data_IF_311156791567
#
_entry.id   IF_311156791567
#
_cell.length_a   1.000
_cell.length_b   1.000
_cell.length_c   1.000
_cell.angle_alpha   90.00
_cell.angle_beta   90.00
_cell.angle_gamma   90.00
#
_symmetry.space_group_name_H-M   'P 1'
#
loop_
_entity.id
_entity.type
_entity.pdbx_description
1 polymer ?
#
# COMPACT_ATOMS: atom_id res chain seq x y z
N UNK A 1 -61.08 4.86 26.90
CA UNK A 1 -59.99 5.54 26.34
C UNK A 1 -58.61 5.27 26.47
N UNK A 2 -58.04 3.85 25.66
CA UNK A 2 -56.44 3.28 25.79
C UNK A 2 -56.49 4.20 24.67
N UNK A 3 -54.83 4.47 24.93
CA UNK A 3 -54.16 5.35 23.68
C UNK A 3 -53.38 3.95 22.90
N UNK A 4 -53.45 4.23 21.94
CA UNK A 4 -52.67 3.18 20.73
C UNK A 4 -51.58 3.49 21.15
N UNK A 5 -50.58 2.72 20.96
CA UNK A 5 -49.29 3.34 20.89
C UNK A 5 -48.82 2.47 19.40
N UNK A 6 -49.06 3.19 18.07
CA UNK A 6 -48.95 2.95 16.68
C UNK A 6 -47.24 3.10 16.81
N UNK A 7 -46.33 2.38 16.18
CA UNK A 7 -44.87 3.33 15.32
C UNK A 7 -43.94 2.37 16.00
N UNK A 8 -43.96 0.97 15.70
CA UNK A 8 -43.01 0.03 15.68
C UNK A 8 -42.47 0.34 14.07
N UNK A 9 -41.76 1.54 14.16
CA UNK A 9 -40.83 1.11 12.63
C UNK A 9 -39.88 0.31 12.43
N UNK A 10 -40.35 -0.64 11.66
CA UNK A 10 -39.51 -1.79 11.39
C UNK A 10 -38.06 -1.02 10.67
N UNK A 11 -37.33 -2.00 11.71
CA UNK A 11 -35.38 -1.82 11.15
C UNK A 11 -35.48 -2.50 9.78
N UNK A 12 -36.05 -1.63 8.67
CA UNK A 12 -35.72 -2.02 7.19
C UNK A 12 -33.96 -2.70 7.01
N UNK A 13 -34.16 -3.76 7.11
CA UNK A 13 -32.86 -4.82 6.57
C UNK A 13 -32.12 -3.73 5.13
N UNK A 14 -31.73 -2.63 5.58
CA UNK A 14 -30.67 -2.53 4.28
C UNK A 14 -29.62 -3.71 4.29
N UNK A 15 -30.07 -4.63 3.36
CA UNK A 15 -29.09 -5.61 2.57
C UNK A 15 -28.65 -4.63 1.86
N UNK A 16 -27.02 -4.79 2.10
CA UNK A 16 -25.96 -4.28 1.37
C UNK A 16 -25.82 -4.80 0.10
N UNK A 17 -26.28 -4.07 -0.83
CA UNK A 17 -26.38 -4.56 -2.18
C UNK A 17 -25.06 -4.03 -2.90
N UNK A 18 -24.23 -4.97 -3.45
CA UNK A 18 -22.84 -5.19 -3.59
C UNK A 18 -23.00 -4.25 -5.05
N UNK A 19 -22.00 -3.07 -4.90
CA UNK A 19 -22.12 -2.44 -6.30
C UNK A 19 -21.60 -3.14 -7.85
N UNK A 20 -22.25 -2.72 -8.92
CA UNK A 20 -21.74 -3.72 -10.00
C UNK A 20 -20.44 -4.06 -10.36
N UNK A 21 -19.80 -4.99 -10.60
CA UNK A 21 -18.90 -5.54 -11.14
C UNK A 21 -17.87 -4.38 -11.80
N UNK A 22 -16.80 -3.72 -12.29
CA UNK A 22 -16.14 -3.06 -12.83
C UNK A 22 -15.98 -3.70 -13.99
N UNK A 23 -16.27 -3.25 -15.17
CA UNK A 23 -16.31 -3.81 -16.47
C UNK A 23 -14.78 -4.55 -16.73
N UNK A 24 -14.30 -5.99 -17.13
CA UNK A 24 -12.88 -6.29 -17.13
C UNK A 24 -11.93 -5.40 -18.10
N UNK A 25 -12.38 -5.20 -19.13
CA UNK A 25 -11.66 -3.97 -20.14
C UNK A 25 -12.57 -2.86 -20.20
N UNK A 26 -12.36 -1.77 -20.22
CA UNK A 26 -13.17 -0.08 -20.22
C UNK A 26 -11.97 0.52 -20.95
N UNK A 27 -11.96 0.32 -22.37
CA UNK A 27 -11.16 1.25 -23.57
C UNK A 27 -12.00 2.75 -23.11
N UNK A 28 -12.87 3.20 -22.73
CA UNK A 28 -13.53 4.54 -22.34
C UNK A 28 -13.16 5.14 -21.82
N UNK A 29 -12.33 4.76 -20.46
CA UNK A 29 -11.22 5.42 -19.60
C UNK A 29 -10.26 6.12 -20.46
N UNK A 30 -9.96 5.88 -21.24
CA UNK A 30 -8.38 6.40 -22.18
C UNK A 30 -8.99 7.70 -22.77
N UNK A 31 -10.30 8.16 -23.10
CA UNK A 31 -10.65 9.32 -23.19
C UNK A 31 -10.81 9.82 -22.02
N UNK A 32 -10.73 9.73 -21.05
CA UNK A 32 -11.24 10.60 -19.66
C UNK A 32 -9.83 11.14 -19.26
N UNK A 33 -9.84 12.84 -18.74
CA UNK A 33 -8.70 13.44 -18.52
C UNK A 33 -8.74 13.15 -16.93
N UNK A 34 -9.60 12.55 -16.36
CA UNK A 34 -9.40 12.38 -14.55
C UNK A 34 -8.91 10.70 -14.64
N UNK A 35 -8.62 9.75 -15.95
CA UNK A 35 -8.00 8.67 -15.59
C UNK A 35 -6.12 9.40 -15.66
N UNK A 36 -5.97 10.02 -16.76
CA UNK A 36 -4.70 10.73 -16.34
C UNK A 36 -3.63 11.07 -15.26
N UNK A 37 -5.20 12.24 -14.60
CA UNK A 37 -4.61 12.78 -13.39
C UNK A 37 -4.43 11.89 -12.40
N UNK A 38 -5.48 11.01 -12.21
CA UNK A 38 -5.37 10.12 -11.49
C UNK A 38 -3.71 8.77 -11.39
N UNK A 39 -3.47 8.41 -13.07
CA UNK A 39 -2.13 8.01 -13.09
C UNK A 39 -1.14 8.61 -12.96
N UNK A 40 -0.87 10.08 -13.06
CA UNK A 40 -0.37 11.01 -12.42
C UNK A 40 -0.42 11.37 -10.35
N UNK A 41 -0.95 10.80 -10.26
CA UNK A 41 -1.08 11.36 -8.60
C UNK A 41 -0.48 9.77 -8.04
N UNK A 42 -0.53 8.66 -8.44
CA UNK A 42 -0.32 7.42 -8.31
C UNK A 42 1.38 7.41 -8.44
N UNK A 43 2.06 7.83 -9.88
CA UNK A 43 3.02 8.61 -9.86
C UNK A 43 3.84 9.63 -8.60
N UNK A 44 3.41 10.52 -8.85
CA UNK A 44 3.47 11.41 -7.60
C UNK A 44 3.69 10.80 -6.13
N UNK A 45 2.44 10.18 -5.76
CA UNK A 45 2.54 9.30 -4.35
C UNK A 45 3.92 8.16 -4.30
N UNK A 46 3.52 7.71 -5.25
CA UNK A 46 5.21 6.78 -4.93
C UNK A 46 6.62 7.37 -5.02
N UNK A 47 6.68 8.39 -5.49
CA UNK A 47 7.58 9.14 -5.72
C UNK A 47 7.95 9.61 -4.44
N UNK A 48 6.98 10.56 -3.14
CA UNK A 48 7.42 11.07 -2.50
C UNK A 48 7.64 9.26 -1.82
N UNK A 49 6.95 8.41 -1.87
CA UNK A 49 6.36 7.41 -0.73
C UNK A 49 7.98 6.69 -0.25
N UNK A 50 8.34 6.64 -1.23
CA UNK A 50 10.28 6.48 -1.71
C UNK A 50 10.94 6.81 -1.49
N UNK A 51 11.28 8.28 -1.87
CA UNK A 51 12.26 9.51 -1.17
C UNK A 51 11.90 9.40 0.27
N UNK A 52 10.84 9.68 0.80
CA UNK A 52 10.94 10.04 2.13
C UNK A 52 11.42 8.82 2.91
N UNK A 53 11.08 7.43 2.57
CA UNK A 53 11.44 6.33 3.28
C UNK A 53 12.31 5.91 3.01
N UNK A 54 13.09 5.78 1.89
CA UNK A 54 14.20 5.08 1.64
C UNK A 54 15.65 6.32 2.52
N UNK A 55 15.43 7.83 2.05
CA UNK A 55 16.23 8.54 2.79
C UNK A 55 15.95 8.42 4.71
N UNK A 56 14.95 8.03 5.30
CA UNK A 56 14.81 8.02 6.82
C UNK A 56 16.23 6.64 6.80
N UNK A 57 15.40 5.41 5.84
CA UNK A 57 16.60 4.56 6.04
C UNK A 57 18.17 4.54 5.93
N UNK A 58 18.68 5.23 5.09
CA UNK A 58 19.91 5.75 4.72
C UNK A 58 20.15 6.76 5.70
N UNK A 59 19.28 7.46 6.32
CA UNK A 59 19.36 8.50 7.59
C UNK A 59 19.92 7.75 8.82
N UNK A 60 19.27 7.20 9.20
CA UNK A 60 19.11 6.00 10.13
C UNK A 60 20.40 5.33 10.22
N UNK A 61 20.96 4.77 8.89
CA UNK A 61 22.20 3.52 8.93
C UNK A 61 23.35 4.57 8.98
N UNK A 62 23.16 6.18 8.85
CA UNK A 62 24.35 7.07 9.05
C UNK A 62 24.57 7.00 10.26
N UNK A 63 23.39 7.52 11.06
CA UNK A 63 23.30 7.70 12.39
C UNK A 63 23.89 6.70 13.34
N UNK A 64 23.62 5.83 12.73
CA UNK A 64 23.72 4.02 13.84
C UNK A 64 25.04 3.38 13.75
N UNK A 65 25.98 4.26 12.16
CA UNK A 65 27.35 3.40 11.74
C UNK A 65 28.44 4.02 13.34
N UNK A 66 28.65 3.32 14.25
CA UNK A 66 29.59 3.53 15.52
C UNK A 66 31.74 3.43 14.79
N UNK A 67 31.17 2.88 13.73
CA UNK A 67 32.82 2.75 12.57
C UNK A 67 33.02 4.35 11.57
N UNK A 68 32.03 5.19 11.67
CA UNK A 68 32.06 6.28 10.65
C UNK A 68 31.49 7.38 11.42
N UNK A 69 31.59 7.15 13.40
CA UNK A 69 31.86 8.00 14.24
C UNK A 69 30.02 8.25 15.18
N UNK A 70 29.00 7.80 14.27
CA UNK A 70 27.62 7.29 14.97
C UNK A 70 27.31 6.95 16.27
N UNK A 71 26.35 6.71 16.81
CA UNK A 71 26.13 6.31 17.68
C UNK A 71 24.95 4.96 17.74
N UNK A 72 25.39 3.82 18.28
CA UNK A 72 24.69 2.47 17.98
C UNK A 72 23.23 2.57 18.51
N UNK A 73 22.66 3.81 18.72
CA UNK A 73 21.12 4.20 19.53
C UNK A 73 20.78 5.89 19.23
N UNK A 74 21.71 6.11 18.09
CA UNK A 74 21.58 7.53 18.14
C UNK A 74 20.78 8.24 16.85
N UNK A 75 19.94 7.28 16.09
CA UNK A 75 19.09 7.11 15.19
C UNK A 75 17.60 7.41 15.44
N UNK A 76 16.94 6.98 14.06
CA UNK A 76 15.13 6.88 14.41
C UNK A 76 14.65 5.19 14.97
N UNK A 77 15.83 4.63 14.79
CA UNK A 77 15.62 3.20 15.57
C UNK A 77 15.17 2.85 14.41
N UNK A 78 14.38 1.11 13.90
CA UNK A 78 13.81 0.08 13.16
C UNK A 78 12.61 0.94 13.64
N UNK A 79 12.39 1.05 14.77
CA UNK A 79 10.25 1.65 14.87
C UNK A 79 10.58 2.86 14.04
N UNK A 80 11.14 4.05 13.93
CA UNK A 80 11.19 5.29 13.03
C UNK A 80 11.02 4.87 11.06
N UNK A 81 11.98 3.96 11.28
CA UNK A 81 12.29 3.08 10.01
C UNK A 81 10.48 3.05 9.86
N UNK A 82 10.07 2.46 10.28
CA UNK A 82 8.43 1.17 10.18
C UNK A 82 7.68 2.75 10.22
N UNK A 83 7.43 3.61 11.20
CA UNK A 83 6.72 4.68 11.04
C UNK A 83 6.85 5.82 9.98
N UNK A 84 7.90 5.70 9.12
CA UNK A 84 7.87 6.36 7.90
C UNK A 84 7.57 5.43 6.80
N UNK A 85 7.54 4.45 6.94
CA UNK A 85 6.50 4.04 6.02
C UNK A 85 5.19 3.46 6.04
N UNK A 86 4.63 2.71 7.07
CA UNK A 86 3.28 3.72 7.84
C UNK A 86 2.42 4.99 7.43
N UNK A 87 3.73 5.64 8.30
CA UNK A 87 3.15 7.22 7.99
C UNK A 87 2.81 7.73 6.71
N UNK A 88 3.91 7.09 5.87
CA UNK A 88 3.45 7.93 4.27
C UNK A 88 3.02 7.58 3.74
N UNK A 89 2.10 6.20 4.17
CA UNK A 89 0.85 5.44 3.15
C UNK A 89 0.01 5.91 3.44
N UNK A 90 -0.49 5.98 5.02
CA UNK A 90 -1.56 7.04 5.73
C UNK A 90 -1.75 8.15 5.10
N UNK A 91 -0.60 9.07 4.99
CA UNK A 91 -0.57 10.70 4.16
C UNK A 91 -1.37 10.41 2.96
N UNK A 92 0.10 9.56 2.24
CA UNK A 92 -0.77 9.83 0.56
C UNK A 92 -1.52 9.21 -0.06
N UNK A 93 -2.19 8.04 1.11
CA UNK A 93 -3.74 6.95 1.21
C UNK A 93 -4.52 8.59 1.14
N UNK A 94 -4.73 9.42 1.89
CA UNK A 94 -5.48 10.25 2.58
C UNK A 94 -5.54 11.46 1.01
N UNK A 95 -4.33 12.11 0.50
CA UNK A 95 -3.94 12.79 -0.21
C UNK A 95 -4.51 11.94 -1.29
N UNK A 96 -4.84 11.13 -2.00
CA UNK A 96 -4.76 10.38 -3.31
C UNK A 96 -6.24 9.95 -3.29
N UNK A 97 -6.89 9.28 -2.06
CA UNK A 97 -7.71 8.23 -2.11
C UNK A 97 -9.04 9.09 -2.64
N UNK A 98 -9.49 10.13 -3.02
CA UNK A 98 -10.58 10.64 -3.78
C UNK A 98 -9.98 11.16 -5.38
N UNK A 99 -8.80 10.91 -5.59
CA UNK A 99 -8.25 11.08 -7.03
C UNK A 99 -7.93 9.86 -7.71
N UNK A 100 -7.20 9.08 -7.14
CA UNK A 100 -6.68 7.93 -7.64
C UNK A 100 -7.67 6.72 -7.17
N UNK A 101 -8.28 6.61 -5.92
CA UNK A 101 -8.19 5.28 -5.11
C UNK A 101 -7.38 5.52 -3.95
N UNK A 102 -5.88 6.18 -4.18
CA UNK A 102 -4.95 5.82 -3.36
C UNK A 102 -4.23 4.08 -3.15
N UNK A 103 -3.74 3.81 -4.31
CA UNK A 103 -2.76 2.65 -4.17
C UNK A 103 -1.93 2.55 -3.91
N UNK A 104 -0.96 3.60 -4.50
CA UNK A 104 0.16 3.60 -4.19
C UNK A 104 1.61 2.47 -3.97
N UNK A 105 0.59 1.06 -4.71
CA UNK A 105 1.26 -0.24 -4.52
C UNK A 105 0.54 -1.12 -5.79
N UNK A 106 1.46 -1.75 -6.35
CA UNK A 106 1.08 -2.31 -7.56
C UNK A 106 0.56 -4.05 -6.89
N UNK A 107 0.59 -4.62 -5.85
CA UNK A 107 -0.11 -5.55 -5.30
C UNK A 107 -1.58 -5.37 -4.50
N UNK A 108 -1.66 -4.08 -4.30
CA UNK A 108 -2.87 -3.04 -3.84
C UNK A 108 -3.75 -3.33 -4.81
N UNK A 109 -2.99 -2.49 -6.23
CA UNK A 109 -3.44 -2.55 -7.32
C UNK A 109 -4.31 -3.73 -7.86
N UNK A 110 -3.61 -4.82 -7.96
CA UNK A 110 -3.63 -6.28 -8.44
C UNK A 110 -4.72 -6.82 -7.53
N UNK A 111 -4.82 -6.47 -5.82
CA UNK A 111 -5.97 -7.43 -5.51
C UNK A 111 -7.28 -6.47 -5.97
N UNK A 112 -7.35 -5.43 -5.90
CA UNK A 112 -8.94 -4.42 -6.60
C UNK A 112 -8.90 -4.66 -7.67
N UNK A 113 -8.21 -5.06 -8.42
CA UNK A 113 -8.52 -5.52 -10.41
C UNK A 113 -9.32 -7.14 -9.79
N UNK A 114 -8.58 -7.65 -8.94
CA UNK A 114 -8.88 -9.12 -8.76
C UNK A 114 -10.57 -9.14 -8.56
N UNK A 115 -11.00 -8.55 -7.49
CA UNK A 115 -11.88 -8.29 -6.80
C UNK A 115 -13.03 -7.31 -7.65
N UNK A 116 -12.73 -7.32 -9.14
CA UNK A 116 -13.41 -6.70 -9.93
C UNK A 116 -13.91 -4.83 -9.50
N UNK A 117 -12.94 -4.25 -8.91
CA UNK A 117 -13.25 -2.84 -8.26
C UNK A 117 -12.40 -1.92 -9.15
N UNK A 118 -11.08 -2.63 -10.17
CA UNK A 118 -10.45 -1.68 -11.25
C UNK A 118 -10.68 -2.29 -12.34
N UNK A 119 -10.46 -1.55 -13.84
CA UNK A 119 -10.08 -2.38 -14.83
C UNK A 119 -8.93 -2.62 -15.07
N UNK A 120 -8.81 -3.34 -16.15
CA UNK A 120 -7.13 -4.05 -16.47
C UNK A 120 -6.64 -2.76 -17.12
N UNK A 121 -7.08 -2.12 -17.63
CA UNK A 121 -6.29 -0.73 -18.41
C UNK A 121 -6.11 0.64 -17.05
N UNK A 122 -6.80 0.77 -16.33
CA UNK A 122 -6.33 0.98 -15.08
C UNK A 122 -5.21 0.58 -14.11
N UNK A 123 -5.58 -0.78 -13.95
CA UNK A 123 -3.95 -1.42 -13.40
C UNK A 123 -2.78 -1.53 -13.94
N UNK A 124 -2.81 -1.69 -15.23
CA UNK A 124 -1.70 -1.23 -15.72
C UNK A 124 -0.92 -0.23 -15.91
N UNK A 125 -1.62 0.49 -16.30
CA UNK A 125 -1.20 2.12 -16.03
C UNK A 125 -1.10 2.95 -14.65
N UNK A 126 -1.67 1.95 -13.54
CA UNK A 126 -1.16 2.45 -12.17
C UNK A 126 0.03 1.90 -11.43
N UNK A 127 0.02 0.27 -11.96
CA UNK A 127 1.41 -0.09 -11.98
C UNK A 127 2.73 0.32 -12.30
N UNK A 128 2.92 0.88 -13.86
CA UNK A 128 3.69 0.96 -14.65
C UNK A 128 4.20 2.38 -13.83
N UNK A 129 2.65 3.28 -13.45
CA UNK A 129 3.65 4.55 -12.80
C UNK A 129 3.89 4.84 -11.68
N UNK A 130 3.64 3.80 -10.76
CA UNK A 130 3.82 3.50 -8.93
C UNK A 130 5.09 3.13 -9.43
N UNK A 131 5.52 2.08 -10.37
CA UNK A 131 7.03 1.58 -10.34
C UNK A 131 8.15 3.14 -11.03
N UNK A 132 7.51 3.65 -12.04
CA UNK A 132 8.19 4.96 -12.41
C UNK A 132 8.66 6.07 -11.25
N UNK A 133 7.64 6.24 -10.53
CA UNK A 133 7.38 7.06 -9.28
C UNK A 133 8.75 6.08 -8.02
N UNK A 134 8.51 5.44 -8.18
CA UNK A 134 9.70 4.64 -7.40
C UNK A 134 10.86 4.86 -7.71
N UNK A 135 10.91 4.56 -8.89
CA UNK A 135 12.61 4.91 -9.51
C UNK A 135 12.91 6.29 -9.07
N UNK A 136 12.35 7.02 -10.10
CA UNK A 136 12.07 8.37 -9.76
C UNK A 136 12.76 9.15 -7.80
N UNK A 137 11.95 8.56 -7.27
CA UNK A 137 11.71 8.95 -5.64
C UNK A 137 13.37 8.15 -5.23
N UNK A 138 13.57 6.85 -5.43
CA UNK A 138 14.88 6.10 -4.90
C UNK A 138 16.19 6.93 -5.80
N UNK A 139 16.14 7.29 -6.70
CA UNK A 139 16.96 8.31 -7.82
C UNK A 139 17.17 9.78 -7.42
N UNK A 140 16.97 10.38 -6.34
CA UNK A 140 16.77 11.31 -5.71
C UNK A 140 17.21 11.47 -4.70
N UNK A 141 17.02 10.12 -4.11
CA UNK A 141 18.05 9.78 -2.45
C UNK A 141 19.42 10.21 -3.09
N UNK A 142 19.32 9.04 -4.13
CA UNK A 142 20.95 8.85 -4.39
C UNK A 142 21.48 10.13 -4.93
N UNK A 143 20.87 10.79 -5.55
CA UNK A 143 21.37 12.03 -5.90
C UNK A 143 21.93 13.25 -4.72
N UNK A 144 21.44 12.97 -3.81
CA UNK A 144 21.56 14.21 -2.73
C UNK A 144 22.62 13.51 -1.72
N UNK A 145 23.07 12.26 -1.65
CA UNK A 145 23.89 11.59 -0.75
C UNK A 145 24.49 10.24 -1.03
N UNK A 146 24.58 9.87 -2.62
CA UNK A 146 25.34 9.00 -3.55
C UNK A 146 25.91 8.42 -2.71
N UNK A 147 27.33 8.73 -2.17
CA UNK A 147 28.22 7.87 -1.30
C UNK A 147 27.43 6.96 -0.38
N UNK A 148 26.68 7.91 0.62
CA UNK A 148 26.08 7.08 2.18
C UNK A 148 25.30 6.23 1.25
N UNK A 149 24.43 6.43 0.27
CA UNK A 149 23.45 5.71 -0.39
C UNK A 149 23.80 4.36 -1.12
N UNK A 150 25.03 4.67 -1.40
CA UNK A 150 25.63 3.27 -2.08
C UNK A 150 26.21 2.56 -1.01
N UNK A 151 26.63 3.02 0.16
CA UNK A 151 27.44 2.47 1.35
C UNK A 151 26.29 1.56 2.18
N UNK A 152 25.21 2.40 2.28
CA UNK A 152 24.71 1.34 3.13
C UNK A 152 23.32 0.69 2.75
N UNK A 153 23.52 0.26 1.54
CA UNK A 153 22.27 -0.99 0.46
C UNK A 153 21.46 -0.17 -0.14
N UNK A 154 21.44 1.21 0.35
CA UNK A 154 20.65 1.87 -1.14
C UNK A 154 18.85 1.36 -0.24
N UNK A 155 18.98 1.35 0.55
CA UNK A 155 17.05 0.81 0.52
C UNK A 155 16.45 -0.24 0.24
N UNK A 156 17.27 -1.23 -0.53
CA UNK A 156 16.68 -2.04 -1.36
C UNK A 156 16.69 -3.40 -0.83
N UNK A 157 15.13 -4.03 -1.03
CA UNK A 157 15.00 -5.28 -0.18
C UNK A 157 15.71 -6.70 -0.92
N UNK A 158 16.31 -7.20 0.20
CA UNK A 158 16.98 -8.46 0.11
C UNK A 158 16.63 -9.41 0.94
N UNK A 159 17.13 -10.64 0.74
CA UNK A 159 16.81 -11.84 1.99
C UNK A 159 17.91 -11.48 3.16
N UNK A 160 17.83 -11.32 4.41
CA UNK A 160 18.82 -11.37 5.40
C UNK A 160 18.99 -12.66 6.01
N UNK A 161 21.09 -12.55 6.10
CA UNK A 161 21.60 -13.97 6.47
C UNK A 161 21.25 -14.72 7.32
N UNK A 162 21.22 -15.86 7.39
CA UNK A 162 20.52 -16.64 8.10
C UNK A 162 18.84 -17.46 7.92
N UNK A 163 18.09 -16.53 6.66
CA UNK A 163 16.90 -17.04 6.59
C UNK A 163 16.63 -17.71 5.23
N UNK A 164 15.71 -18.77 5.06
CA UNK A 164 15.93 -18.97 3.73
C UNK A 164 14.98 -18.34 2.54
N UNK A 165 15.27 -19.11 1.83
CA UNK A 165 14.21 -17.82 0.59
C UNK A 165 12.72 -18.46 0.93
N UNK A 166 12.60 -19.54 1.59
CA UNK A 166 10.95 -19.72 1.68
C UNK A 166 10.35 -19.10 2.86
N UNK A 167 11.63 -18.59 3.69
CA UNK A 167 10.92 -18.15 5.04
C UNK A 167 10.55 -16.66 4.75
N UNK A 168 11.24 -15.95 3.72
CA UNK A 168 11.49 -14.65 2.55
C UNK A 168 9.99 -14.55 2.17
N UNK A 169 9.83 -15.85 1.31
CA UNK A 169 8.54 -15.44 0.47
C UNK A 169 7.42 -15.66 1.35
N UNK A 170 7.16 -16.75 2.48
CA UNK A 170 6.40 -16.71 3.21
C UNK A 170 6.25 -15.27 3.82
N UNK A 171 6.96 -14.38 5.01
CA UNK A 171 6.87 -13.36 4.95
C UNK A 171 6.14 -12.42 4.44
N UNK A 172 6.44 -12.43 2.65
CA UNK A 172 6.32 -11.13 1.96
C UNK A 172 4.58 -11.30 1.61
N UNK A 173 4.49 -12.65 1.63
CA UNK A 173 2.96 -12.88 1.55
C UNK A 173 2.05 -13.22 2.84
N UNK A 174 2.45 -13.34 3.66
CA UNK A 174 1.81 -12.89 5.13
C UNK A 174 1.17 -11.24 5.53
N UNK A 175 2.65 -10.82 4.95
CA UNK A 175 2.43 -9.02 4.84
C UNK A 175 1.69 -8.69 4.14
N UNK A 176 1.97 -9.06 2.91
CA UNK A 176 1.09 -8.60 2.17
C UNK A 176 -0.59 -8.72 2.00
N UNK A 177 -0.63 -9.78 2.49
CA UNK A 177 -2.59 -10.52 2.97
C UNK A 177 -2.57 -9.52 4.15
N UNK A 178 -1.94 -9.25 5.14
CA UNK A 178 -2.25 -8.35 6.01
C UNK A 178 -2.26 -7.05 5.16
N UNK A 179 -1.89 -6.07 4.56
CA UNK A 179 -2.18 -4.92 4.15
C UNK A 179 -3.06 -5.29 3.03
N UNK A 180 -3.68 -5.87 1.98
CA UNK A 180 -4.40 -6.09 1.54
C UNK A 180 -5.80 -6.42 1.96
N UNK A 181 -5.65 -7.10 2.58
CA UNK A 181 -7.03 -7.46 3.41
C UNK A 181 -7.63 -6.18 4.10
N UNK A 182 -6.55 -5.40 5.10
CA UNK A 182 -7.00 -4.39 5.39
C UNK A 182 -7.36 -3.36 4.14
N UNK A 183 -7.02 -3.26 3.17
CA UNK A 183 -7.46 -2.19 2.42
C UNK A 183 -9.04 -2.72 1.67
N UNK A 184 -9.07 -3.78 1.26
CA UNK A 184 -10.44 -4.20 1.73
C UNK A 184 -11.43 -3.99 2.42
N UNK A 185 -11.00 -4.26 3.68
CA UNK A 185 -11.88 -3.67 5.04
C UNK A 185 -12.19 -2.53 4.88
N UNK A 186 -11.23 -1.41 4.07
CA UNK A 186 -11.33 0.02 4.49
C UNK A 186 -11.93 0.46 3.43
N UNK A 187 -12.15 -0.10 2.17
CA UNK A 187 -13.09 0.47 1.13
C UNK A 187 -14.27 0.79 1.67
N UNK A 188 -15.10 2.08 0.87
CA UNK A 188 -16.20 2.95 1.27
C UNK A 188 -17.42 2.28 0.23
N UNK A 189 -18.24 1.51 0.40
CA UNK A 189 -18.90 0.95 -0.51
C UNK A 189 -19.83 1.76 -0.99
N UNK A 190 -19.92 3.17 -0.92
CA UNK A 190 -20.41 4.37 -0.77
C UNK A 190 -19.95 5.19 -1.45
N UNK A 191 -19.07 5.46 -1.73
CA UNK A 191 -18.15 6.91 -2.34
C UNK A 191 -16.91 6.74 -3.35
N UNK A 192 -16.77 6.33 -4.58
CA UNK A 192 -16.04 6.43 -5.38
C UNK A 192 -14.71 7.56 -5.98
N UNK A 193 -13.67 7.41 -6.27
CA UNK A 193 -12.72 8.27 -6.47
C UNK A 193 -13.63 8.55 -7.81
N UNK A 194 -13.03 10.02 -8.50
CA UNK A 194 -14.05 11.12 -9.23
C UNK A 194 -13.77 10.37 -10.49
N UNK A 195 -14.82 10.37 -11.01
CA UNK A 195 -15.17 9.75 -12.33
C UNK A 195 -14.54 8.53 -12.73
N UNK A 196 -14.95 7.59 -11.69
CA UNK A 196 -14.41 6.43 -11.80
C UNK A 196 -15.58 5.18 -11.03
N UNK A 197 -15.11 4.10 -10.80
CA UNK A 197 -15.63 2.67 -9.82
C UNK A 197 -14.61 2.48 -9.04
N UNK A 198 -13.53 3.08 -9.01
CA UNK A 198 -12.78 3.05 -7.95
C UNK A 198 -13.00 3.25 -6.40
N UNK A 199 -12.85 2.08 -5.02
CA UNK A 199 -13.69 2.83 -4.28
C UNK A 199 -12.60 3.84 -3.39
N UNK A 200 -12.91 4.84 -2.62
CA UNK A 200 -12.22 5.53 -1.60
C UNK A 200 -11.91 4.47 -0.77
N UNK A 201 -10.78 4.98 0.34
CA UNK A 201 -10.36 3.91 1.21
C UNK A 201 -9.99 4.88 2.29
N UNK A 202 -10.67 4.35 3.29
CA UNK A 202 -9.90 4.94 4.91
C UNK A 202 -8.49 4.64 5.28
N UNK A 203 -8.09 5.93 4.85
CA UNK A 203 -6.06 5.60 5.31
C UNK A 203 -5.22 5.16 6.63
N UNK A 204 -6.41 5.55 7.47
CA UNK A 204 -5.57 5.30 8.82
C UNK A 204 -4.83 4.09 9.33
N UNK A 205 -6.15 3.41 9.20
CA UNK A 205 -5.85 1.76 9.06
C UNK A 205 -4.60 0.98 7.99
N UNK A 206 -5.12 1.42 6.89
CA UNK A 206 -3.97 1.13 5.83
C UNK A 206 -2.54 1.58 6.19
N UNK A 207 -2.23 2.87 6.33
CA UNK A 207 -1.03 3.18 7.05
C UNK A 207 -0.26 2.48 8.23
N UNK A 208 -1.54 2.04 9.10
CA UNK A 208 -1.22 1.03 10.28
C UNK A 208 -0.87 -0.20 10.29
N UNK A 209 -1.65 -0.87 9.11
CA UNK A 209 -1.25 -1.86 8.57
C UNK A 209 -0.24 -2.55 7.87
N UNK A 210 0.45 -1.14 7.44
CA UNK A 210 1.96 -1.37 6.59
C UNK A 210 2.95 -1.07 8.04
N UNK A 211 2.24 -0.38 9.03
CA UNK A 211 3.28 0.11 9.92
C UNK A 211 3.44 -1.35 11.04
N UNK A 212 2.69 -2.31 11.12
CA UNK A 212 2.88 -2.97 11.80
C UNK A 212 3.61 -4.42 11.49
N UNK A 213 3.15 -4.53 9.63
CA UNK A 213 4.06 -5.56 9.09
C UNK A 213 5.38 -4.99 8.92
N UNK A 214 5.90 -3.98 9.17
CA UNK A 214 7.27 -3.20 8.76
C UNK A 214 7.97 -3.94 9.93
N UNK A 215 7.33 -3.42 11.48
CA UNK A 215 7.84 -3.84 12.38
C UNK A 215 7.78 -5.51 12.68
N UNK A 216 7.07 -6.29 11.97
CA UNK A 216 7.50 -7.57 12.09
C UNK A 216 8.56 -8.15 11.02
N UNK A 217 8.32 -7.71 9.86
CA UNK A 217 9.36 -8.27 8.68
C UNK A 217 10.87 -7.50 8.10
N UNK A 218 10.78 -6.42 8.75
CA UNK A 218 11.83 -5.88 8.62
C UNK A 218 13.41 -6.23 8.62
N UNK A 219 13.58 -7.44 9.84
CA UNK A 219 14.41 -7.91 10.13
C UNK A 219 15.00 -9.39 9.08
N UNK A 220 14.16 -9.47 8.27
CA UNK A 220 13.75 -10.97 7.81
C UNK A 220 14.19 -10.45 5.97
N UNK A 221 13.39 -9.43 5.34
CA UNK A 221 13.35 -8.80 4.01
C UNK A 221 13.96 -7.29 3.67
N UNK A 222 14.18 -6.71 4.92
CA UNK A 222 13.89 -5.45 5.26
C UNK A 222 12.21 -4.75 4.77
N UNK A 223 11.35 -5.54 4.58
CA UNK A 223 9.92 -5.41 4.52
C UNK A 223 9.74 -5.29 3.09
N UNK A 224 9.14 -5.55 1.67
CA UNK A 224 9.10 -5.42 0.25
C UNK A 224 7.56 -4.80 0.74
N UNK A 225 6.41 -5.73 0.71
CA UNK A 225 5.09 -6.10 0.91
C UNK A 225 4.62 -5.15 -0.77
N UNK A 226 5.38 -4.15 -1.42
CA UNK A 226 5.13 -3.53 -2.42
C UNK A 226 6.01 -3.89 -3.88
N UNK A 227 5.76 -4.49 -4.58
CA UNK A 227 6.67 -4.25 -5.51
C UNK A 227 7.33 -3.26 -6.54
N UNK A 228 6.37 -2.03 -6.43
CA UNK A 228 7.07 -0.85 -7.28
C UNK A 228 8.00 0.13 -6.08
N UNK A 229 8.30 -0.29 -5.18
CA UNK A 229 9.31 0.14 -3.99
C UNK A 229 10.13 -0.70 -3.80
N UNK A 230 9.94 -1.98 -3.92
CA UNK A 230 11.02 -2.95 -4.53
C UNK A 230 11.86 -3.37 -5.35
N UNK A 231 11.19 -3.06 -6.41
CA UNK A 231 11.49 -2.63 -7.70
C UNK A 231 12.51 -1.21 -8.41
N UNK A 232 12.11 -0.06 -7.93
CA UNK A 232 12.53 1.38 -7.89
C UNK A 232 13.68 1.27 -6.49
N UNK A 233 13.75 0.71 -5.48
CA UNK A 233 15.16 0.76 -5.01
C UNK A 233 16.45 -0.38 -5.60
N UNK A 234 15.86 -1.61 -6.48
CA UNK A 234 16.64 -2.30 -6.68
C UNK A 234 17.07 -2.23 -8.16
N UNK A 235 16.25 -0.96 -9.12
CA UNK A 235 17.30 -0.09 -10.55
C UNK A 235 18.15 0.35 -9.86
N UNK A 236 17.94 1.37 -8.67
CA UNK A 236 18.98 3.02 -8.49
C UNK A 236 19.67 2.10 -7.66
N UNK A 237 19.63 1.01 -6.96
CA UNK A 237 20.84 0.51 -5.88
C UNK A 237 21.98 -0.46 -7.29
N UNK A 238 21.20 -1.24 -8.15
CA UNK A 238 21.89 -2.11 -9.17
C UNK A 238 22.92 -2.89 -8.62
N UNK A 239 22.64 -3.91 -7.75
CA UNK A 239 23.71 -4.65 -6.68
C UNK A 239 23.11 -6.14 -7.28
N UNK A 240 23.60 -7.08 -7.22
CA UNK A 240 23.72 -8.53 -7.65
C UNK A 240 23.12 -8.99 -6.37
N UNK A 241 22.72 -9.44 -5.56
CA UNK A 241 22.16 -9.93 -4.56
C UNK A 241 20.33 -8.91 -4.47
N UNK A 242 20.25 -8.10 -4.27
CA UNK A 242 18.71 -7.60 -4.30
C UNK A 242 18.46 -7.70 -5.52
N UNK A 243 18.99 -7.62 -6.93
CA UNK A 243 18.39 -8.10 -8.47
C UNK A 243 18.46 -9.98 -8.03
N UNK A 244 19.18 -11.27 -7.83
CA UNK A 244 18.87 -12.12 -7.18
C UNK A 244 17.45 -12.79 -6.05
N UNK A 245 17.71 -11.56 -5.17
CA UNK A 245 16.35 -11.86 -4.77
C UNK A 245 15.07 -11.49 -5.08
N UNK A 246 15.09 -10.59 -5.99
CA UNK A 246 13.90 -9.70 -6.69
C UNK A 246 12.82 -10.62 -6.58
N UNK A 247 12.97 -11.43 -7.24
CA UNK A 247 11.54 -11.89 -7.85
C UNK A 247 10.69 -12.34 -6.64
N UNK A 248 10.94 -12.65 -5.23
CA UNK A 248 10.58 -12.92 -4.33
C UNK A 248 9.21 -11.84 -3.91
N UNK A 249 9.81 -9.99 -4.39
CA UNK A 249 9.13 -9.41 -3.95
C UNK A 249 8.08 -8.75 -4.74
N UNK A 250 7.76 -9.57 -5.98
CA UNK A 250 6.85 -9.28 -7.17
C UNK A 250 5.57 -10.51 -6.61
N UNK A 251 6.36 -12.20 -6.22
CA UNK A 251 5.82 -12.74 -6.60
C UNK A 251 5.08 -13.15 -5.04
N UNK A 252 5.83 -13.00 -4.17
CA UNK A 252 4.96 -12.86 -2.39
C UNK A 252 3.67 -12.00 -2.19
N UNK A 253 4.12 -10.62 -2.93
CA UNK A 253 2.94 -9.47 -2.78
C UNK A 253 1.50 -9.95 -3.86
N UNK A 254 2.19 -10.40 -4.65
CA UNK A 254 0.87 -10.72 -5.73
C UNK A 254 0.50 -12.07 -5.34
N UNK A 255 0.78 -13.25 -4.90
CA UNK A 255 -0.05 -14.41 -3.85
C UNK A 255 -0.65 -13.66 -2.90
N UNK A 256 -0.08 -13.24 -1.65
CA UNK A 256 -0.63 -12.40 -0.56
C UNK A 256 -2.16 -11.07 -0.94
N UNK A 257 -1.73 -10.57 -2.26
CA UNK A 257 -3.05 -9.65 -2.68
C UNK A 257 -4.58 -10.84 -3.46
N UNK A 258 -3.65 -11.78 -3.87
CA UNK A 258 -4.73 -12.47 -4.29
C UNK A 258 -5.82 -13.75 -3.16
N UNK A 259 -4.39 -13.83 -2.19
CA UNK A 259 -5.23 -14.26 -1.39
C UNK A 259 -6.16 -13.53 -0.55
N UNK A 260 -5.87 -12.24 -0.15
CA UNK A 260 -6.54 -11.17 0.45
C UNK A 260 -8.18 -11.46 -0.09
N UNK A 261 -8.02 -10.77 -1.68
CA UNK A 261 -8.80 -10.86 -2.31
C UNK A 261 -9.94 -12.16 -2.27
N UNK A 262 -9.65 -12.95 -2.31
CA UNK A 262 -9.92 -14.50 -2.61
C UNK A 262 -11.26 -14.49 -1.08
N UNK A 263 -10.75 -14.28 0.26
CA UNK A 263 -10.92 -14.04 1.71
C UNK A 263 -12.07 -13.38 2.11
N UNK A 264 -11.26 -12.11 1.59
CA UNK A 264 -12.68 -10.84 1.85
C UNK A 264 -13.97 -10.91 0.77
N UNK A 265 -13.64 -11.71 -0.09
CA UNK A 265 -14.51 -11.63 -1.52
C UNK A 265 -15.27 -12.81 -1.58
N UNK A 266 -15.39 -14.32 -1.16
CA UNK A 266 -15.67 -15.34 -1.23
C UNK A 266 -16.33 -16.08 0.23
N UNK A 267 -15.24 -15.60 0.99
CA UNK A 267 -15.17 -16.64 2.76
C UNK A 267 -16.29 -15.65 3.08
N UNK A 268 -15.85 -14.28 3.07
CA UNK A 268 -16.68 -13.31 4.11
C UNK A 268 -17.41 -12.54 3.34
N UNK A 269 -17.43 -12.64 2.38
CA UNK A 269 -18.63 -11.83 1.47
C UNK A 269 -19.00 -10.59 1.94
N UNK A 270 -17.79 -10.31 2.11
CA UNK A 270 -17.87 -8.50 3.13
C UNK A 270 -18.18 -7.49 1.80
N UNK A 271 -18.22 -7.93 0.57
CA UNK A 271 -18.26 -6.81 -0.55
C UNK A 271 -19.25 -5.12 -0.21
N UNK A 272 -20.08 -5.59 0.29
CA UNK A 272 -21.05 -4.62 0.69
C UNK A 272 -20.91 -3.80 2.24
N UNK A 273 -20.50 -4.36 3.15
CA UNK A 273 -19.82 -4.54 4.34
C UNK A 273 -19.00 -2.60 4.19
N UNK A 274 -19.18 -2.29 5.69
CA UNK A 274 -18.77 -0.56 5.45
C UNK A 274 -17.90 -0.72 7.24
N UNK A 275 -16.54 -0.53 7.40
CA UNK A 275 -15.80 -1.12 8.32
C UNK A 275 -16.38 1.07 8.81
N UNK A 276 -16.77 0.39 10.50
CA UNK A 276 -16.77 1.92 11.03
C UNK A 276 -15.71 2.51 11.64
N UNK A 277 -15.06 3.89 10.85
CA UNK A 277 -14.06 4.25 11.04
C UNK A 277 -14.07 4.96 12.84
N UNK A 278 -12.63 4.56 13.54
CA UNK A 278 -12.79 5.26 14.87
C UNK A 278 -13.45 6.82 15.10
N UNK A 279 -13.22 7.85 14.61
CA UNK A 279 -14.04 8.40 14.92
C UNK A 279 -15.31 8.94 14.36
N UNK A 280 -16.51 8.11 14.43
CA UNK A 280 -17.55 8.97 15.17
C UNK A 280 -17.69 10.12 15.80
N UNK A 281 -17.53 10.88 15.58
CA UNK A 281 -18.39 12.68 15.55
C UNK A 281 -19.75 12.16 15.62
N UNK A 282 -20.18 11.45 17.17
CA UNK A 282 -21.76 11.80 17.05
C UNK A 282 -22.42 12.90 16.58
N UNK A 283 -22.75 13.81 15.66
CA UNK A 283 -23.56 14.28 15.40
C UNK A 283 -24.50 14.27 16.23
N UNK A 284 -24.36 14.77 17.86
CA UNK A 284 -25.62 14.88 18.62
C UNK A 284 -25.34 16.40 18.32
N UNK A 285 -26.83 17.03 18.28
CA UNK A 285 -27.77 18.00 18.05
C UNK A 285 -27.25 19.45 17.46
#
# INVERSE_FOLDING_TARGET
>A
MAKDVEGAEGFAARDYEDPPPTPFFDAEELTKWSLYRAVIAEFVATLLFLYVTVLTVIGYKISSDTKAGGDECGGVGILGISWAFGGMIFILVYCTAGISGGHINPAVTFGLFLARKVSLIRAVLYMVAQCLGAICGVGFVKAFQSSYYVRYGGGANSLADGYSTGTGLAAEIIGTFVLVYTVFSATDPKRNARDSHVPVLAPLPIGFAVFMVHLATIPITGTGINPARSFGAAVIFNESKPWNDHWIFWVGPFIGAAIAAFYHQFVLRASGSKSLGSFRSAANV
#
